data_IF_205262298715
#
_entry.id   IF_205262298715
#
_cell.length_a   1.000
_cell.length_b   1.000
_cell.length_c   1.000
_cell.angle_alpha   90.00
_cell.angle_beta   90.00
_cell.angle_gamma   90.00
#
_symmetry.space_group_name_H-M   'P 1'
#
loop_
_entity.id
_entity.type
_entity.pdbx_description
1 polymer ?
#
# COMPACT_ATOMS: atom_id res chain seq x y z
N UNK A 1 -2.63 10.78 23.09
CA UNK A 1 -1.80 11.24 21.96
C UNK A 1 -2.52 12.27 20.81
N UNK A 2 -1.90 13.46 21.25
CA UNK A 2 -2.83 14.18 19.75
C UNK A 2 -1.34 14.42 18.82
N UNK A 3 -1.81 13.22 17.60
CA UNK A 3 -0.63 13.08 16.82
C UNK A 3 -1.11 14.31 15.59
N UNK A 4 -0.27 14.88 14.64
CA UNK A 4 -0.85 15.69 13.53
C UNK A 4 -1.27 14.87 12.92
N UNK A 5 -2.66 14.65 12.10
CA UNK A 5 -3.18 14.29 11.14
C UNK A 5 -2.51 14.30 9.52
N UNK A 6 -3.21 13.28 8.86
CA UNK A 6 -2.43 13.50 7.35
C UNK A 6 -2.95 14.29 6.76
N UNK A 7 -2.35 15.08 5.97
CA UNK A 7 -3.13 15.88 4.68
C UNK A 7 -3.03 15.12 3.37
N UNK A 8 -4.08 15.16 3.20
CA UNK A 8 -4.47 15.11 1.71
C UNK A 8 -4.20 15.20 0.75
N UNK A 9 -4.14 16.63 0.62
CA UNK A 9 -3.37 17.50 -0.94
C UNK A 9 -1.67 17.27 -0.55
N UNK A 10 -0.97 17.33 0.58
CA UNK A 10 0.65 17.08 0.35
C UNK A 10 0.50 15.96 0.09
N UNK A 11 0.37 15.12 0.85
CA UNK A 11 0.43 13.52 0.32
C UNK A 11 0.57 13.13 -1.66
N UNK A 12 -0.83 13.47 -1.67
CA UNK A 12 -1.18 13.02 -3.42
C UNK A 12 0.18 14.29 -3.95
N UNK A 13 0.66 15.21 -3.75
CA UNK A 13 1.86 16.17 -3.99
C UNK A 13 2.79 15.08 -4.07
N UNK A 14 3.65 15.64 -2.76
CA UNK A 14 4.57 14.98 -2.82
C UNK A 14 4.98 13.21 -2.94
N UNK A 15 3.67 12.40 -3.30
CA UNK A 15 3.43 11.58 -4.15
C UNK A 15 3.78 11.20 -5.03
N UNK A 16 3.50 12.41 -5.61
CA UNK A 16 3.94 13.02 -7.83
C UNK A 16 5.33 12.95 -7.60
N UNK A 17 5.96 13.64 -6.70
CA UNK A 17 7.17 13.96 -6.72
C UNK A 17 8.52 12.99 -6.47
N UNK A 18 7.95 12.21 -5.46
CA UNK A 18 8.53 11.06 -4.86
C UNK A 18 8.31 9.99 -6.07
N UNK A 19 7.17 9.77 -6.78
CA UNK A 19 7.06 8.86 -7.80
C UNK A 19 8.11 9.34 -9.18
N UNK A 20 8.12 10.82 -9.26
CA UNK A 20 9.00 10.93 -10.48
C UNK A 20 10.39 10.93 -10.15
N UNK A 21 10.78 10.52 -8.83
CA UNK A 21 12.17 10.87 -8.70
C UNK A 21 12.86 8.98 -8.73
N UNK A 22 11.96 8.68 -8.78
CA UNK A 22 12.03 7.08 -8.58
C UNK A 22 11.04 6.45 -10.10
N UNK A 23 10.68 6.81 -10.62
CA UNK A 23 9.91 6.54 -11.99
C UNK A 23 10.36 5.20 -12.73
N UNK A 24 11.45 5.53 -13.19
CA UNK A 24 12.10 3.96 -13.97
C UNK A 24 11.93 2.77 -12.86
N UNK A 25 12.59 2.77 -11.88
CA UNK A 25 12.71 1.86 -10.92
C UNK A 25 10.83 1.00 -10.37
N UNK A 26 10.20 2.22 -10.01
CA UNK A 26 8.66 2.61 -10.13
C UNK A 26 8.22 1.20 -11.09
N UNK A 27 8.13 1.96 -12.51
CA UNK A 27 7.38 1.03 -13.48
C UNK A 27 8.43 -0.35 -13.41
N UNK A 28 9.28 -0.74 -13.62
CA UNK A 28 9.96 -1.46 -13.43
C UNK A 28 9.69 -2.47 -12.78
N UNK A 29 9.74 -1.65 -11.36
CA UNK A 29 8.63 -2.93 -9.97
C UNK A 29 7.78 -3.29 -10.14
N UNK A 30 6.67 -2.72 -10.66
CA UNK A 30 5.58 -2.92 -11.14
C UNK A 30 5.09 -3.61 -12.08
N UNK A 31 5.94 -3.72 -13.19
CA UNK A 31 5.96 -4.22 -14.07
C UNK A 31 6.18 -5.94 -13.69
N UNK A 32 7.56 -6.19 -13.11
CA UNK A 32 7.91 -7.31 -12.56
C UNK A 32 6.83 -7.84 -11.49
N UNK A 33 6.30 -7.26 -10.85
CA UNK A 33 5.40 -7.84 -10.26
C UNK A 33 4.32 -8.16 -10.80
N UNK A 34 3.50 -7.67 -11.63
CA UNK A 34 2.62 -8.11 -12.54
C UNK A 34 2.40 -9.16 -13.39
N UNK A 35 3.91 -9.41 -13.81
CA UNK A 35 4.50 -10.92 -14.70
C UNK A 35 4.48 -11.99 -13.49
N UNK A 36 4.72 -11.30 -12.04
CA UNK A 36 4.96 -12.83 -11.21
C UNK A 36 3.89 -12.77 -10.44
N UNK A 37 2.82 -12.25 -10.38
CA UNK A 37 1.19 -12.13 -9.50
C UNK A 37 0.99 -13.29 -9.83
N UNK A 38 1.01 -13.69 -10.65
CA UNK A 38 -0.03 -15.03 -11.00
C UNK A 38 0.82 -16.64 -10.81
N UNK A 39 2.01 -16.71 -11.02
CA UNK A 39 3.02 -17.66 -10.62
C UNK A 39 2.91 -17.82 -8.83
N UNK A 40 1.79 -18.98 -8.21
CA UNK A 40 1.73 -19.81 -7.07
C UNK A 40 3.25 -19.63 -6.71
N UNK A 41 3.26 -19.54 -5.38
CA UNK A 41 4.36 -19.30 -4.33
C UNK A 41 5.24 -18.30 -4.81
N UNK A 42 5.72 -18.10 -5.73
CA UNK A 42 6.67 -16.74 -6.60
C UNK A 42 5.94 -15.72 -5.81
N UNK A 43 4.60 -15.31 -6.31
CA UNK A 43 3.91 -14.22 -5.90
C UNK A 43 3.78 -13.50 -4.57
N UNK A 44 3.97 -14.89 -3.68
CA UNK A 44 4.29 -14.35 -1.77
C UNK A 44 5.40 -13.56 -2.00
N UNK A 45 6.70 -14.09 -2.08
CA UNK A 45 7.82 -13.36 -1.92
C UNK A 45 8.12 -12.10 -2.93
N UNK A 46 7.20 -11.87 -4.13
CA UNK A 46 7.10 -10.60 -4.96
C UNK A 46 6.06 -9.72 -4.38
N UNK A 47 5.41 -10.30 -3.78
CA UNK A 47 4.35 -9.31 -2.95
C UNK A 47 5.04 -8.78 -1.46
N UNK A 48 5.57 -9.33 -0.82
CA UNK A 48 6.59 -9.20 0.30
C UNK A 48 7.54 -8.22 0.10
N UNK A 49 8.06 -8.47 -1.27
CA UNK A 49 9.24 -7.94 -1.92
C UNK A 49 9.00 -5.81 -1.86
N UNK A 50 7.15 -6.18 -2.98
CA UNK A 50 6.90 -4.73 -3.02
C UNK A 50 6.48 -3.89 -1.42
N UNK A 51 6.52 -4.77 -0.69
CA UNK A 51 6.20 -4.20 0.74
C UNK A 51 7.30 -3.47 1.18
N UNK A 52 8.56 -4.25 0.54
CA UNK A 52 9.79 -3.62 1.06
C UNK A 52 10.09 -2.60 0.53
N UNK A 53 9.69 -2.70 -0.89
CA UNK A 53 9.98 -1.40 -1.42
C UNK A 53 9.17 0.05 -1.42
N UNK A 54 7.86 -0.32 -0.84
CA UNK A 54 7.12 0.84 -0.43
C UNK A 54 7.53 1.23 0.93
N UNK A 55 8.42 0.75 1.88
CA UNK A 55 8.85 0.52 3.27
C UNK A 55 10.18 1.90 3.04
N UNK A 56 10.59 1.14 2.32
CA UNK A 56 12.48 1.74 1.61
C UNK A 56 12.21 2.74 1.19
N UNK A 57 11.41 2.94 0.64
CA UNK A 57 10.48 4.51 -0.12
C UNK A 57 10.38 5.37 0.89
N UNK A 58 9.42 4.41 1.76
CA UNK A 58 9.13 5.64 2.70
C UNK A 58 9.98 6.34 3.67
N UNK A 59 11.34 6.11 3.50
CA UNK A 59 12.29 6.35 4.48
C UNK A 59 13.33 7.06 4.00
N UNK A 60 12.89 7.45 2.39
CA UNK A 60 13.60 7.93 1.20
C UNK A 60 14.82 7.41 0.53
N UNK A 61 14.76 6.27 0.65
CA UNK A 61 15.93 5.23 -0.40
C UNK A 61 15.50 5.08 -1.39
N UNK A 62 15.85 5.06 -2.34
CA UNK A 62 15.96 4.33 -4.15
C UNK A 62 15.39 3.10 -4.49
N UNK A 63 13.96 2.76 -4.63
CA UNK A 63 13.90 1.34 -4.80
C UNK A 63 14.61 0.34 -6.31
N UNK A 64 15.15 -0.66 -5.28
CA UNK A 64 16.04 -1.69 -6.02
C UNK A 64 15.21 -2.77 -6.68
N UNK A 65 13.76 -2.20 -7.98
CA UNK A 65 13.06 -3.25 -8.65
C UNK A 65 13.40 -5.02 -8.18
N UNK A 66 14.66 -5.01 -8.81
CA UNK A 66 15.47 -6.68 -8.37
C UNK A 66 14.83 -7.50 -7.32
N UNK A 67 14.84 -6.48 -6.00
CA UNK A 67 14.76 -6.84 -4.54
C UNK A 67 13.73 -7.65 -4.28
N UNK A 68 12.51 -7.59 -5.20
CA UNK A 68 11.03 -8.16 -5.03
C UNK A 68 11.02 -9.80 -5.20
N UNK A 69 12.64 -10.34 -5.46
CA UNK A 69 13.07 -11.48 -5.86
C UNK A 69 14.15 -12.19 -5.10
N UNK A 70 14.34 -11.12 -3.50
CA UNK A 70 15.29 -11.77 -2.70
C UNK A 70 14.47 -12.95 -2.10
N UNK A 71 15.71 -14.16 -1.70
CA UNK A 71 14.82 -14.85 -0.94
C UNK A 71 14.18 -14.78 0.49
N UNK A 72 14.94 -13.73 0.78
CA UNK A 72 14.62 -13.35 2.65
C UNK A 72 12.97 -13.07 2.47
N UNK A 73 12.44 -12.44 1.28
CA UNK A 73 10.73 -12.27 1.26
C UNK A 73 9.85 -13.39 1.72
N UNK A 74 10.26 -14.64 1.14
CA UNK A 74 9.98 -16.20 1.64
C UNK A 74 9.89 -16.72 2.92
N UNK A 75 10.54 -15.80 4.09
CA UNK A 75 11.00 -16.19 5.58
C UNK A 75 9.52 -15.09 6.06
N UNK A 76 8.81 -14.76 5.08
CA UNK A 76 7.56 -13.72 5.78
C UNK A 76 5.82 -15.06 5.04
N UNK A 77 6.26 -15.78 4.57
CA UNK A 77 5.48 -17.08 3.92
C UNK A 77 4.46 -17.18 5.09
N UNK A 78 4.83 -17.89 6.38
CA UNK A 78 3.90 -18.09 7.16
C UNK A 78 2.76 -16.87 8.10
N UNK A 79 3.26 -15.79 8.13
CA UNK A 79 2.93 -14.72 8.86
C UNK A 79 1.96 -13.93 8.13
N UNK A 80 2.42 -14.11 6.85
CA UNK A 80 2.00 -13.28 5.66
C UNK A 80 0.81 -13.83 5.54
N UNK A 81 0.94 -15.25 5.73
CA UNK A 81 -1.24 -16.18 4.85
C UNK A 81 -1.72 -15.76 6.11
N UNK A 82 -1.04 -15.96 7.42
CA UNK A 82 -2.14 -15.93 8.84
C UNK A 82 -2.55 -14.55 9.10
N UNK A 83 -1.90 -13.48 8.48
CA UNK A 83 -2.31 -11.82 8.27
C UNK A 83 -3.26 -11.98 7.53
N UNK A 84 -3.40 -12.20 6.16
CA UNK A 84 -4.00 -12.22 5.01
C UNK A 84 -5.18 -12.87 5.72
N UNK A 85 -5.07 -14.19 6.21
CA UNK A 85 -6.14 -14.93 6.36
C UNK A 85 -7.24 -13.97 7.87
N UNK A 86 -6.69 -13.83 8.60
CA UNK A 86 -7.41 -13.02 9.81
C UNK A 86 -8.00 -11.46 8.91
N UNK A 87 -7.32 -11.16 8.11
CA UNK A 87 -7.67 -9.95 7.27
C UNK A 87 -8.47 -9.97 6.69
N UNK A 88 -8.66 -10.94 5.93
CA UNK A 88 -9.75 -11.55 5.15
C UNK A 88 -11.19 -12.00 5.69
N UNK A 89 -11.20 -13.01 6.36
CA UNK A 89 -12.27 -12.93 7.29
C UNK A 89 -12.69 -11.92 8.48
N UNK A 90 -11.88 -11.30 8.79
CA UNK A 90 -12.62 -10.31 9.88
C UNK A 90 -13.33 -9.17 8.57
N UNK A 91 -12.76 -8.62 7.62
CA UNK A 91 -13.26 -7.95 6.44
C UNK A 91 -14.41 -8.26 5.95
N UNK A 92 -14.54 -9.83 5.40
CA UNK A 92 -15.66 -10.55 5.15
C UNK A 92 -16.89 -10.28 5.88
N UNK A 93 -16.41 -11.25 7.11
CA UNK A 93 -17.86 -11.11 8.07
C UNK A 93 -17.85 -9.90 8.48
N UNK A 94 -17.26 -8.52 8.19
CA UNK A 94 -18.06 -6.60 8.41
C UNK A 94 -18.72 -6.52 7.51
N UNK A 95 -18.10 -6.86 6.38
CA UNK A 95 -19.10 -6.62 5.06
C UNK A 95 -20.34 -7.36 5.02
N UNK A 96 -20.48 -8.38 5.34
CA UNK A 96 -21.79 -9.50 5.18
C UNK A 96 -22.83 -8.96 6.44
N UNK A 97 -22.20 -8.39 7.67
CA UNK A 97 -23.07 -7.75 8.34
C UNK A 97 -23.55 -6.58 8.21
N UNK A 98 -22.68 -5.70 7.61
CA UNK A 98 -23.10 -4.29 6.82
C UNK A 98 -21.80 -3.64 5.78
N UNK A 99 -22.40 -3.35 4.63
CA UNK A 99 -20.92 -3.06 3.69
C UNK A 99 -19.63 -1.85 4.05
N UNK A 100 -20.78 -1.07 4.82
CA UNK A 100 -19.74 0.44 5.71
C UNK A 100 -19.06 -0.13 6.21
N UNK A 101 -19.08 -0.70 7.86
CA UNK A 101 -18.18 -1.79 8.26
C UNK A 101 -17.00 -2.39 7.61
N UNK A 102 -17.39 -2.76 6.51
CA UNK A 102 -16.41 -3.69 5.77
C UNK A 102 -15.47 -2.76 5.38
N UNK A 103 -15.80 -1.78 5.01
CA UNK A 103 -15.19 -0.55 4.61
C UNK A 103 -14.03 -0.01 5.39
N UNK A 104 -15.15 0.73 6.61
CA UNK A 104 -13.98 1.46 7.93
C UNK A 104 -12.76 0.18 8.07
N UNK A 105 -13.11 -1.12 8.13
CA UNK A 105 -11.96 -2.33 8.40
C UNK A 105 -11.37 -2.47 7.98
N UNK A 106 -11.42 -2.62 6.48
CA UNK A 106 -10.11 -2.32 4.99
C UNK A 106 -9.10 -1.41 5.43
N UNK A 107 -9.76 -0.17 5.28
CA UNK A 107 -9.08 1.13 6.10
C UNK A 107 -8.37 0.98 7.14
N UNK A 108 -8.99 0.12 7.95
CA UNK A 108 -7.98 0.44 9.30
C UNK A 108 -6.94 -0.70 9.71
N UNK A 109 -7.37 -1.57 8.42
CA UNK A 109 -6.11 -2.92 8.48
C UNK A 109 -5.33 -3.00 7.32
N UNK A 110 -5.27 -1.82 6.64
CA UNK A 110 -4.43 -1.48 5.67
C UNK A 110 -3.06 -1.42 5.36
N UNK A 111 -2.58 -0.69 6.60
CA UNK A 111 -1.25 -0.98 6.98
C UNK A 111 -0.34 -2.22 7.87
N UNK A 112 -1.54 -2.93 8.45
CA UNK A 112 -1.35 -4.09 8.94
C UNK A 112 0.55 -4.88 8.64
N UNK A 113 0.09 -5.19 6.73
CA UNK A 113 1.41 -5.61 6.56
C UNK A 113 2.69 -5.05 6.49
N UNK A 114 2.58 -3.63 6.32
CA UNK A 114 3.35 -3.10 6.07
C UNK A 114 4.19 -3.01 7.48
N UNK A 115 3.64 -2.88 8.86
CA UNK A 115 3.55 -3.40 10.79
C UNK A 115 4.56 -4.42 10.69
N UNK A 116 3.71 -5.73 9.89
CA UNK A 116 4.50 -6.83 9.94
C UNK A 116 5.48 -7.35 9.52
N UNK A 117 5.95 -6.60 8.59
CA UNK A 117 7.20 -6.56 7.36
C UNK A 117 8.40 -6.10 8.22
N UNK A 118 8.08 -4.51 8.58
CA UNK A 118 8.88 -3.34 9.26
C UNK A 118 8.95 -3.58 10.42
N UNK A 119 8.10 -3.74 10.93
CA UNK A 119 8.36 -3.49 12.44
C UNK A 119 8.35 -5.30 13.38
N UNK A 120 8.08 -6.24 12.37
CA UNK A 120 8.21 -7.59 12.98
C UNK A 120 7.44 -8.03 13.71
N UNK A 121 5.78 -7.17 13.64
CA UNK A 121 5.10 -7.69 14.81
C UNK A 121 4.57 -8.96 14.57
N UNK A 122 3.74 -9.57 15.03
CA UNK A 122 3.25 -10.97 15.12
C UNK A 122 1.85 -10.56 14.34
N UNK A 123 0.93 -11.29 13.49
CA UNK A 123 -0.32 -11.48 12.66
C UNK A 123 -1.42 -10.21 13.62
N UNK A 124 -1.74 -11.14 14.29
CA UNK A 124 -2.92 -10.28 15.08
C UNK A 124 -2.47 -8.87 15.80
N UNK A 125 -1.16 -8.75 16.23
CA UNK A 125 -0.32 -7.70 16.33
C UNK A 125 -0.52 -6.86 15.82
N UNK A 126 -0.20 -6.92 14.23
CA UNK A 126 -0.12 -6.19 13.56
C UNK A 126 -1.71 -4.89 12.83
N UNK A 127 -2.66 -6.44 13.00
CA UNK A 127 -3.86 -5.79 12.76
C UNK A 127 -4.24 -4.86 13.80
N UNK A 128 -4.02 -5.15 15.33
CA UNK A 128 -4.67 -4.65 16.32
C UNK A 128 -3.57 -2.86 16.12
N UNK A 129 -2.79 -2.91 16.12
CA UNK A 129 -1.34 -1.51 15.87
C UNK A 129 -1.81 -0.73 14.81
N UNK A 130 -1.98 -1.71 13.50
CA UNK A 130 -2.85 -0.95 12.44
C UNK A 130 -4.20 -0.30 12.25
N UNK A 131 -5.24 -0.50 13.34
CA UNK A 131 -6.55 -0.19 13.24
C UNK A 131 -6.01 0.93 14.87
N UNK A 132 -5.17 1.06 15.51
CA UNK A 132 -4.76 1.85 16.77
C UNK A 132 -4.04 3.23 15.59
N UNK A 133 -3.15 3.32 14.95
CA UNK A 133 -2.37 4.39 14.46
C UNK A 133 -3.49 4.62 13.21
N UNK A 134 -4.50 4.28 12.66
CA UNK A 134 -5.54 4.81 12.05
C UNK A 134 -6.89 5.35 12.35
N UNK A 135 -6.61 5.22 13.63
CA UNK A 135 -7.66 6.09 14.38
C UNK A 135 -8.17 7.52 14.09
N UNK A 136 -9.37 7.97 14.01
CA UNK A 136 -9.38 9.33 13.52
C UNK A 136 -8.81 9.56 12.09
N UNK A 137 -8.34 8.87 11.66
CA UNK A 137 -7.32 9.11 10.06
C UNK A 137 -8.12 8.64 8.75
N UNK A 138 -9.49 7.12 9.30
CA UNK A 138 -9.71 6.36 8.16
C UNK A 138 -10.43 7.13 6.73
N UNK A 139 -11.20 8.54 6.70
CA UNK A 139 -11.72 9.53 6.17
C UNK A 139 -10.61 10.09 5.09
N UNK A 140 -9.23 10.40 5.96
CA UNK A 140 -8.20 10.52 4.92
C UNK A 140 -7.80 9.82 3.69
N UNK A 141 -7.71 9.02 4.74
CA UNK A 141 -6.74 7.43 3.83
C UNK A 141 -7.56 7.57 2.46
N UNK A 142 -9.19 7.21 3.01
CA UNK A 142 -10.33 7.00 2.35
C UNK A 142 -10.21 7.75 1.09
N UNK A 143 -10.23 8.92 1.26
CA UNK A 143 -10.04 10.54 0.35
C UNK A 143 -8.61 10.04 -0.31
N UNK A 144 -7.52 9.75 -0.06
CA UNK A 144 -6.26 9.96 -0.29
C UNK A 144 -6.53 8.93 -1.75
N UNK A 145 -6.78 7.45 -1.42
CA UNK A 145 -7.08 6.47 -2.23
C UNK A 145 -7.84 6.59 -3.47
N UNK A 146 -9.35 7.27 -2.82
CA UNK A 146 -9.91 7.88 -3.54
C UNK A 146 -10.06 9.00 -4.83
N UNK A 147 -8.93 9.49 -4.31
CA UNK A 147 -7.79 10.86 -5.55
C UNK A 147 -7.39 10.17 -6.09
N UNK A 148 -6.64 9.16 -6.02
CA UNK A 148 -5.34 8.87 -6.86
C UNK A 148 -6.40 7.55 -7.60
N UNK A 149 -6.95 6.69 -7.47
CA UNK A 149 -8.13 6.48 -8.12
C UNK A 149 -9.26 7.38 -8.92
N UNK A 150 -9.39 8.09 -8.78
CA UNK A 150 -10.67 9.17 -9.65
C UNK A 150 -9.34 9.41 -10.81
N UNK A 151 -8.47 9.73 -10.62
CA UNK A 151 -7.25 10.39 -11.00
C UNK A 151 -6.88 9.73 -12.53
N UNK A 152 -6.72 8.25 -12.13
CA UNK A 152 -5.82 7.70 -12.59
C UNK A 152 -7.33 7.27 -14.02
N UNK A 153 -8.72 6.72 -13.63
CA UNK A 153 -9.34 6.59 -13.70
C UNK A 153 -10.03 7.44 -14.73
N UNK A 154 -9.84 8.90 -14.89
CA UNK A 154 -10.55 9.93 -15.79
C UNK A 154 -9.16 9.46 -16.83
N UNK A 155 -8.21 9.67 -16.36
CA UNK A 155 -6.90 9.95 -17.35
C UNK A 155 -6.71 8.67 -18.64
N UNK A 156 -7.26 7.59 -17.90
CA UNK A 156 -7.68 5.95 -18.57
C UNK A 156 -8.67 6.16 -19.23
N UNK A 157 -9.93 6.70 -18.91
CA UNK A 157 -11.12 6.94 -19.42
C UNK A 157 -10.98 8.29 -20.99
N UNK A 158 -10.53 8.73 -20.53
CA UNK A 158 -9.92 9.54 -22.04
C UNK A 158 -9.18 8.91 -22.95
N UNK A 159 -8.38 7.84 -22.91
CA UNK A 159 -7.30 7.10 -23.83
C UNK A 159 -8.16 6.44 -24.03
N UNK A 160 -8.89 5.76 -23.67
CA UNK A 160 -10.10 5.00 -23.80
C UNK A 160 -10.77 5.22 -25.20
N UNK A 161 -11.02 6.39 -25.47
CA UNK A 161 -11.81 6.89 -26.44
C UNK A 161 -11.29 7.11 -27.53
N UNK A 162 -9.98 6.56 -27.92
CA UNK A 162 -9.05 6.63 -28.77
C UNK A 162 -9.27 5.23 -29.70
N UNK A 163 -9.85 5.47 -31.03
CA UNK A 163 -10.00 4.20 -31.29
C UNK A 163 -8.58 3.35 -32.03
N UNK A 164 -8.55 1.60 -32.00
CA UNK A 164 -7.87 0.88 -32.27
C UNK A 164 -6.18 0.92 -31.44
N UNK A 165 -6.06 2.48 -31.06
CA UNK A 165 -4.51 2.20 -29.81
C UNK A 165 -4.95 2.79 -28.52
N UNK A 166 -6.15 3.12 -28.14
CA UNK A 166 -6.36 3.81 -26.81
C UNK A 166 -5.85 2.59 -25.91
N UNK A 167 -6.08 1.14 -26.33
CA UNK A 167 -6.12 0.11 -25.05
C UNK A 167 -4.43 -0.30 -25.01
N UNK A 168 -3.78 0.25 -25.67
CA UNK A 168 -2.41 0.42 -25.15
C UNK A 168 -1.99 1.70 -24.69
N UNK A 169 -2.61 2.85 -24.74
CA UNK A 169 -2.26 3.27 -23.75
C UNK A 169 -3.39 3.49 -22.41
N UNK A 170 -4.26 2.65 -22.33
CA UNK A 170 -4.88 2.70 -21.22
C UNK A 170 -4.06 2.16 -20.09
N UNK A 171 -3.21 0.76 -20.43
CA UNK A 171 -2.21 -0.32 -20.04
C UNK A 171 -1.51 0.65 -19.81
N UNK A 172 -0.40 1.79 -20.25
CA UNK A 172 0.82 2.64 -19.89
C UNK A 172 0.29 3.37 -18.55
N UNK A 173 -1.35 4.29 -18.99
CA UNK A 173 -1.52 5.19 -17.70
C UNK A 173 -2.02 4.33 -15.92
N UNK A 174 -2.21 2.60 -16.24
CA UNK A 174 -2.50 1.82 -15.48
C UNK A 174 -1.21 1.78 -14.91
N UNK A 175 -0.29 1.09 -15.65
CA UNK A 175 1.27 1.00 -14.88
C UNK A 175 1.25 2.15 -14.41
N UNK A 176 1.91 3.61 -14.79
CA UNK A 176 2.66 4.69 -14.22
C UNK A 176 1.47 5.26 -13.40
N UNK A 177 0.05 4.86 -12.92
CA UNK A 177 -1.23 4.93 -11.81
C UNK A 177 -0.42 3.64 -11.04
N UNK A 178 -0.27 2.46 -11.21
CA UNK A 178 0.20 1.97 -10.22
C UNK A 178 1.41 2.35 -9.54
N UNK A 179 2.44 2.72 -10.16
CA UNK A 179 3.79 3.46 -9.77
C UNK A 179 3.38 4.41 -8.59
N UNK A 180 2.81 5.39 -9.36
CA UNK A 180 2.34 6.35 -8.53
C UNK A 180 1.48 5.89 -7.25
N UNK A 181 0.81 5.23 -7.14
CA UNK A 181 0.18 4.93 -5.97
C UNK A 181 1.01 3.97 -4.83
N UNK A 182 2.00 2.96 -5.40
CA UNK A 182 3.31 3.08 -4.72
C UNK A 182 3.53 4.22 -3.77
N UNK A 183 4.28 4.83 -4.86
CA UNK A 183 5.28 6.01 -4.12
C UNK A 183 3.45 6.68 -2.77
N UNK A 184 2.72 6.96 -3.24
CA UNK A 184 1.56 7.61 -2.15
C UNK A 184 1.49 6.70 -1.15
N UNK A 185 1.67 5.76 -1.11
CA UNK A 185 1.20 4.38 -0.04
C UNK A 185 2.78 4.63 0.28
N UNK A 186 3.86 4.91 0.34
CA UNK A 186 5.34 5.43 0.90
C UNK A 186 4.92 6.15 2.08
N UNK A 187 4.51 7.72 1.57
CA UNK A 187 4.10 8.34 2.14
C UNK A 187 3.14 8.30 3.68
N UNK A 188 2.38 7.88 2.90
CA UNK A 188 0.99 7.48 4.15
C UNK A 188 2.00 6.31 5.30
N UNK A 189 2.68 5.26 4.83
CA UNK A 189 3.28 4.72 5.93
C UNK A 189 4.49 5.33 6.05
N UNK A 190 5.48 6.28 6.10
CA UNK A 190 5.48 7.01 6.78
C UNK A 190 5.20 7.76 7.72
N UNK A 191 4.33 8.23 7.28
CA UNK A 191 3.66 8.97 8.28
C UNK A 191 2.80 8.23 9.95
N UNK A 192 2.32 7.07 9.46
CA UNK A 192 1.98 5.78 10.27
C UNK A 192 2.99 4.86 10.79
N UNK A 193 4.15 4.79 10.56
CA UNK A 193 5.32 4.40 11.00
C UNK A 193 5.72 5.32 12.41
N UNK A 194 5.70 6.64 11.79
CA UNK A 194 6.43 7.76 12.83
C UNK A 194 5.30 7.98 14.18
N UNK A 195 4.11 7.65 14.04
CA UNK A 195 2.93 7.60 14.72
C UNK A 195 3.22 6.23 15.61
N UNK A 196 3.26 4.98 14.95
CA UNK A 196 3.52 3.68 15.60
C UNK A 196 4.18 3.82 16.57
N UNK A 197 5.99 4.41 16.25
CA UNK A 197 6.71 4.38 16.85
C UNK A 197 6.54 5.68 18.45
N UNK A 198 5.93 6.88 18.09
CA UNK A 198 5.81 7.38 19.03
C UNK A 198 4.65 7.13 20.40
N UNK A 199 3.73 6.24 19.45
CA UNK A 199 2.59 5.52 20.62
C UNK A 199 3.13 4.34 21.10
N UNK A 200 4.40 3.47 20.77
CA UNK A 200 4.92 2.53 21.28
C UNK A 200 6.03 3.22 22.76
N UNK A 201 6.50 4.09 22.32
CA UNK A 201 7.35 4.84 23.28
C UNK A 201 6.31 5.44 24.49
N UNK A 202 5.45 5.91 24.41
CA UNK A 202 4.36 6.65 25.03
C UNK A 202 4.02 5.14 25.99
N UNK A 203 3.90 4.14 25.66
CA UNK A 203 3.67 2.51 26.47
C UNK A 203 2.13 2.69 25.59
N UNK A 204 1.50 2.97 24.95
CA UNK A 204 -0.26 3.04 23.93
C UNK A 204 -0.24 1.78 23.25
N UNK A 205 0.91 1.24 22.24
CA UNK A 205 0.61 -0.41 21.80
C UNK A 205 1.72 -1.17 22.14
#
# INVERSE_FOLDING_TARGET
MDYPKINVMDTIKDGLQLALKNVMSLILLVILYVLTVWIPYLNVGTTVGLYKAVIAMSRGEVVDPVSIFDKENFKFFGNMFLLLGFQSMGIAAATAFMFIPGIILSLAWGFAMYLLIDKGTSPLKSLTASYDITLGEKWRIFGINLLVGLIIGLVSGIFSLIPKVGFVFVILVVIVGCAYSVAVNALMYRHFADKYDAMKEAGEI
#
